data_IF_887600786039
#
_entry.id   IF_887600786039
#
_cell.length_a   1.000
_cell.length_b   1.000
_cell.length_c   1.000
_cell.angle_alpha   90.00
_cell.angle_beta   90.00
_cell.angle_gamma   90.00
#
_symmetry.space_group_name_H-M   'P 1'
#
loop_
_entity.id
_entity.type
_entity.pdbx_description
1 polymer ?
#
# COMPACT_ATOMS: atom_id res chain seq x y z
N UNK A 1 -13.98 -12.00 21.09
CA UNK A 1 -13.56 -13.59 20.99
C UNK A 1 -12.75 -13.03 20.35
N UNK A 2 -11.58 -13.75 20.48
CA UNK A 2 -10.70 -14.31 19.41
C UNK A 2 -11.00 -15.11 18.18
N UNK A 3 -10.86 -14.65 17.30
CA UNK A 3 -11.34 -15.52 15.68
C UNK A 3 -10.26 -16.79 15.84
N UNK A 4 -11.08 -18.24 15.47
CA UNK A 4 -10.35 -19.23 14.74
C UNK A 4 -8.77 -18.67 14.09
N UNK A 5 -7.83 -19.33 14.51
CA UNK A 5 -6.71 -19.44 13.34
C UNK A 5 -7.03 -19.73 12.34
N UNK A 6 -6.56 -19.49 10.63
CA UNK A 6 -7.22 -19.94 9.83
C UNK A 6 -5.61 -20.62 9.29
N UNK A 7 -5.58 -21.27 8.75
CA UNK A 7 -4.16 -22.25 7.85
C UNK A 7 -4.56 -21.63 6.80
N UNK A 8 -3.27 -21.04 6.36
CA UNK A 8 -3.11 -21.41 4.56
C UNK A 8 -1.16 -21.76 4.19
N UNK A 9 -1.37 -22.15 2.94
CA UNK A 9 -0.63 -22.88 2.48
C UNK A 9 0.18 -22.12 1.38
N UNK A 10 1.54 -22.23 1.58
CA UNK A 10 2.49 -21.23 0.68
C UNK A 10 2.29 -21.92 -0.68
N UNK A 11 2.58 -21.63 -1.72
CA UNK A 11 2.02 -21.96 -3.07
C UNK A 11 3.44 -21.15 -3.95
N UNK A 12 4.18 -20.24 -3.24
CA UNK A 12 4.87 -19.52 -4.18
C UNK A 12 6.06 -19.10 -2.95
N UNK A 13 6.98 -19.53 -3.02
CA UNK A 13 8.06 -18.95 -2.24
C UNK A 13 8.91 -17.79 -2.41
N UNK A 14 9.14 -16.81 -1.01
CA UNK A 14 9.88 -15.69 -1.32
C UNK A 14 10.63 -15.54 -2.39
N UNK A 15 10.29 -14.77 -3.18
CA UNK A 15 11.46 -13.77 -4.42
C UNK A 15 11.39 -12.49 -4.65
N UNK A 16 12.26 -11.78 -4.83
CA UNK A 16 12.40 -10.50 -5.36
C UNK A 16 12.28 -10.04 -7.11
N UNK A 17 12.78 -11.24 -7.62
CA UNK A 17 12.75 -11.33 -8.89
C UNK A 17 10.95 -11.67 -9.82
N UNK A 18 10.24 -11.99 -9.02
CA UNK A 18 8.60 -12.05 -9.27
C UNK A 18 7.93 -10.91 -9.88
N UNK A 19 7.23 -11.21 -11.04
CA UNK A 19 6.41 -10.00 -11.69
C UNK A 19 5.42 -10.94 -11.72
N UNK A 20 4.06 -10.19 -10.98
CA UNK A 20 2.80 -10.96 -10.99
C UNK A 20 1.57 -10.60 -11.87
N UNK A 21 0.73 -11.25 -12.14
CA UNK A 21 -0.29 -10.38 -11.66
C UNK A 21 -1.60 -11.87 -11.90
N UNK A 22 -2.84 -10.89 -11.63
CA UNK A 22 -4.26 -12.04 -11.33
C UNK A 22 -5.02 -12.55 -12.95
N UNK A 23 -5.11 -13.64 -12.66
CA UNK A 23 -5.68 -14.41 -14.00
C UNK A 23 -7.13 -14.75 -13.92
N UNK A 24 -7.77 -14.62 -14.90
CA UNK A 24 -9.73 -13.95 -15.32
C UNK A 24 -10.06 -14.96 -14.44
N UNK A 25 -9.62 -16.20 -13.39
CA UNK A 25 -10.64 -17.45 -13.26
C UNK A 25 -9.72 -17.39 -11.49
N UNK A 26 -9.42 -16.42 -11.00
CA UNK A 26 -8.61 -16.07 -10.07
C UNK A 26 -7.40 -16.69 -9.75
N UNK A 27 -6.93 -17.43 -10.50
CA UNK A 27 -5.02 -18.08 -10.21
C UNK A 27 -4.20 -16.54 -10.50
N UNK A 28 -2.89 -16.99 -10.46
CA UNK A 28 -2.27 -16.14 -10.51
C UNK A 28 -0.65 -16.27 -11.84
N UNK A 29 -0.41 -15.46 -12.60
CA UNK A 29 0.25 -15.81 -13.47
C UNK A 29 1.68 -15.11 -13.30
N UNK A 30 2.93 -15.93 -13.04
CA UNK A 30 3.83 -15.70 -12.33
C UNK A 30 5.00 -15.74 -13.55
N UNK A 31 6.14 -14.59 -13.63
CA UNK A 31 7.19 -14.17 -14.38
C UNK A 31 8.30 -14.16 -13.70
N UNK A 32 9.69 -14.80 -13.88
CA UNK A 32 10.39 -14.63 -13.52
C UNK A 32 11.55 -14.46 -14.69
N UNK A 33 12.45 -13.42 -14.52
CA UNK A 33 13.32 -13.01 -15.88
C UNK A 33 14.41 -14.82 -15.92
N UNK A 34 14.34 -14.57 -17.69
CA UNK A 34 14.93 -15.72 -17.78
C UNK A 34 14.23 -17.19 -17.80
N UNK A 35 12.83 -16.86 -17.23
CA UNK A 35 12.27 -18.21 -17.31
C UNK A 35 11.17 -17.89 -18.23
N UNK A 36 10.33 -19.37 -17.49
CA UNK A 36 8.91 -19.33 -18.82
C UNK A 36 7.77 -18.96 -17.55
N UNK A 37 6.79 -18.35 -17.84
CA UNK A 37 5.86 -17.99 -17.57
C UNK A 37 4.93 -18.96 -16.60
N UNK A 38 4.11 -19.29 -15.83
CA UNK A 38 3.89 -20.47 -14.99
C UNK A 38 2.52 -19.96 -14.55
N UNK A 39 1.08 -20.37 -14.68
CA UNK A 39 0.06 -19.76 -13.99
C UNK A 39 0.35 -21.29 -12.41
N UNK A 40 -0.44 -20.53 -11.60
CA UNK A 40 -0.27 -21.16 -10.54
C UNK A 40 -2.14 -21.11 -10.05
N UNK A 41 -2.48 -22.64 -9.78
CA UNK A 41 -3.89 -22.27 -9.33
C UNK A 41 -5.14 -21.97 -10.67
N UNK A 42 -4.50 -22.54 -11.51
CA UNK A 42 -5.49 -21.63 -13.10
C UNK A 42 -5.87 -23.07 -13.20
N UNK A 43 -6.75 -23.19 -14.48
CA UNK A 43 -6.98 -24.60 -14.96
C UNK A 43 -6.46 -24.23 -16.77
N UNK A 44 -6.29 -23.04 -17.26
CA UNK A 44 -5.48 -22.64 -18.25
C UNK A 44 -3.64 -22.73 -17.77
N UNK A 45 -3.30 -22.59 -18.84
CA UNK A 45 -1.82 -22.89 -19.24
C UNK A 45 -1.66 -21.87 -19.81
N UNK A 46 0.01 -21.26 -19.94
CA UNK A 46 0.25 -20.20 -20.44
C UNK A 46 0.72 -20.62 -21.80
N UNK A 47 1.02 -19.97 -22.89
CA UNK A 47 2.13 -20.00 -24.14
C UNK A 47 3.42 -20.34 -23.54
N UNK A 48 4.06 -21.62 -24.26
CA UNK A 48 5.39 -21.80 -23.68
C UNK A 48 6.72 -20.76 -24.37
N UNK A 49 6.25 -19.68 -23.76
CA UNK A 49 7.88 -18.52 -23.72
C UNK A 49 8.48 -18.47 -22.66
N UNK A 50 9.89 -18.21 -23.01
CA UNK A 50 10.81 -17.44 -21.93
C UNK A 50 10.72 -16.26 -21.83
N UNK A 51 10.77 -15.44 -20.89
CA UNK A 51 10.48 -14.37 -20.49
C UNK A 51 12.13 -13.43 -20.50
N UNK A 52 11.92 -12.22 -21.53
CA UNK A 52 12.88 -11.44 -21.61
C UNK A 52 13.38 -11.01 -19.65
N UNK A 53 15.16 -10.93 -19.93
CA UNK A 53 15.48 -10.10 -18.45
C UNK A 53 15.00 -8.87 -18.42
N UNK A 54 14.48 -7.68 -19.68
CA UNK A 54 13.45 -6.72 -19.50
C UNK A 54 12.32 -6.37 -18.65
N UNK A 55 11.48 -7.51 -18.34
CA UNK A 55 10.41 -7.70 -18.22
C UNK A 55 10.32 -7.00 -16.81
N UNK A 56 9.44 -6.08 -16.80
CA UNK A 56 8.45 -5.51 -16.05
C UNK A 56 7.36 -5.41 -15.24
N UNK A 57 6.26 -5.81 -16.30
CA UNK A 57 5.00 -5.83 -15.72
C UNK A 57 4.67 -7.13 -16.61
N UNK A 58 3.39 -7.33 -16.22
CA UNK A 58 2.69 -8.84 -16.85
C UNK A 58 1.18 -8.54 -16.59
N UNK A 59 -0.04 -8.78 -17.93
CA UNK A 59 -0.87 -9.11 -17.45
C UNK A 59 -1.76 -9.84 -18.58
N UNK A 60 -2.30 -10.65 -17.96
CA UNK A 60 -3.39 -11.49 -18.80
C UNK A 60 -4.54 -11.56 -19.53
N UNK A 61 -5.04 -10.79 -20.37
CA UNK A 61 -6.04 -10.43 -21.11
C UNK A 61 -6.64 -11.85 -22.46
N UNK A 62 -8.20 -11.72 -22.94
CA UNK A 62 -8.31 -12.49 -23.72
C UNK A 62 -7.80 -12.27 -25.32
N UNK A 63 -6.76 -11.10 -25.67
CA UNK A 63 -5.70 -10.69 -26.49
C UNK A 63 -4.65 -11.35 -26.00
N UNK A 64 -4.20 -12.26 -25.04
CA UNK A 64 -2.96 -12.97 -25.22
C UNK A 64 -1.96 -12.29 -23.69
N UNK A 65 -1.23 -12.44 -23.60
CA UNK A 65 -0.22 -11.98 -22.65
C UNK A 65 0.30 -10.83 -22.62
N UNK A 66 0.50 -9.96 -22.22
CA UNK A 66 0.80 -8.68 -22.45
C UNK A 66 1.99 -8.65 -21.46
N UNK A 67 3.16 -8.26 -21.98
CA UNK A 67 4.57 -7.99 -21.07
C UNK A 67 4.91 -6.48 -21.38
N UNK A 68 5.16 -6.14 -20.45
CA UNK A 68 5.73 -4.54 -20.55
C UNK A 68 7.27 -4.85 -19.87
N UNK A 69 8.01 -3.70 -20.50
CA UNK A 69 9.64 -4.04 -20.26
C UNK A 69 10.15 -2.74 -19.76
N UNK A 70 11.77 -2.95 -19.14
CA UNK A 70 11.98 -1.78 -18.50
C UNK A 70 12.93 -1.01 -19.29
N UNK A 71 12.72 -1.30 -20.53
CA UNK A 71 13.21 0.00 -21.77
C UNK A 71 12.11 -0.05 -22.09
N UNK A 72 10.83 0.02 -22.01
CA UNK A 72 9.25 1.03 -22.57
C UNK A 72 8.92 -0.07 -23.75
N UNK A 73 9.35 -1.34 -24.06
CA UNK A 73 8.90 -2.18 -25.03
C UNK A 73 7.10 -3.23 -24.41
N UNK A 74 6.12 -2.67 -25.40
CA UNK A 74 5.02 -3.40 -25.27
C UNK A 74 4.80 -4.16 -25.98
N UNK A 75 4.82 -5.91 -25.52
CA UNK A 75 4.63 -7.17 -26.23
C UNK A 75 3.65 -7.86 -26.34
N UNK A 76 2.84 -8.07 -27.03
CA UNK A 76 1.73 -9.40 -26.51
C UNK A 76 2.14 -10.55 -27.25
N UNK A 77 2.16 -11.71 -26.36
CA UNK A 77 2.45 -13.18 -26.41
C UNK A 77 1.17 -13.65 -26.45
N UNK A 78 0.86 -14.50 -27.63
CA UNK A 78 0.19 -15.13 -27.75
C UNK A 78 0.37 -16.89 -28.23
N UNK A 79 -0.27 -17.47 -28.85
CA UNK A 79 -0.19 -19.12 -29.65
C UNK A 79 0.36 -18.73 -30.32
N UNK A 80 0.80 -17.88 -31.46
CA UNK A 80 0.90 -17.60 -32.61
C UNK A 80 2.73 -16.74 -32.47
N UNK A 81 2.85 -16.28 -31.67
CA UNK A 81 4.22 -15.91 -30.71
C UNK A 81 4.24 -14.87 -30.20
N UNK A 82 5.36 -13.59 -29.98
CA UNK A 82 5.52 -12.84 -29.83
C UNK A 82 5.02 -11.66 -30.80
N UNK A 83 4.13 -10.26 -30.43
CA UNK A 83 4.02 -9.49 -31.77
C UNK A 83 4.49 -8.06 -30.77
N UNK A 84 5.09 -7.14 -31.22
CA UNK A 84 5.62 -5.83 -30.75
C UNK A 84 4.11 -5.33 -31.09
N UNK A 85 3.58 -4.37 -29.85
CA UNK A 85 2.64 -3.64 -30.04
C UNK A 85 2.75 -1.93 -29.74
N UNK A 86 3.74 -1.89 -28.90
CA UNK A 86 4.04 -0.46 -28.89
C UNK A 86 5.45 -0.39 -28.29
N UNK A 87 5.46 1.04 -27.65
CA UNK A 87 7.02 1.62 -27.31
C UNK A 87 6.87 2.94 -26.39
N UNK A 88 7.43 3.09 -25.25
CA UNK A 88 7.41 4.01 -25.12
C UNK A 88 8.65 4.40 -24.58
N UNK A 89 8.95 6.15 -23.86
CA UNK A 89 9.95 6.69 -23.25
C UNK A 89 10.91 5.97 -22.23
N UNK A 90 9.68 5.53 -21.43
CA UNK A 90 9.97 4.98 -19.99
C UNK A 90 9.64 3.59 -19.83
N UNK A 91 10.04 2.97 -18.68
CA UNK A 91 9.72 1.71 -18.34
C UNK A 91 8.34 1.60 -18.12
N UNK A 92 7.78 0.19 -18.00
CA UNK A 92 6.12 0.36 -17.90
C UNK A 92 6.02 -0.71 -16.51
N UNK A 93 4.98 0.15 -15.80
CA UNK A 93 5.10 -0.22 -14.53
C UNK A 93 3.90 -0.98 -13.84
N UNK A 94 2.50 -0.68 -14.55
CA UNK A 94 1.46 -1.45 -14.51
C UNK A 94 1.00 -1.93 -15.84
N UNK A 95 0.03 -2.81 -15.92
CA UNK A 95 -0.57 -3.35 -17.31
C UNK A 95 -2.14 -3.69 -16.08
N UNK A 96 -3.22 -2.98 -16.91
CA UNK A 96 -4.47 -3.46 -16.17
C UNK A 96 -5.07 -3.91 -17.11
N UNK A 97 -5.74 -5.40 -17.13
CA UNK A 97 -6.84 -5.99 -18.43
C UNK A 97 -7.85 -5.89 -17.96
N UNK A 98 -8.65 -5.54 -18.92
CA UNK A 98 -9.45 -5.01 -19.40
C UNK A 98 -10.43 -6.32 -20.47
N UNK A 99 -11.70 -5.89 -20.50
CA UNK A 99 -12.58 -7.32 -21.71
C UNK A 99 -12.26 -6.75 -22.69
N UNK A 100 -11.01 -7.40 -23.89
CA UNK A 100 -10.58 -7.21 -25.40
C UNK A 100 -9.72 -5.66 -24.48
N UNK A 101 -9.25 -4.92 -24.07
CA UNK A 101 -8.65 -3.85 -24.01
C UNK A 101 -7.01 -4.06 -22.67
N UNK A 102 -6.82 -3.38 -22.69
CA UNK A 102 -5.71 -2.83 -21.82
C UNK A 102 -5.21 -1.46 -21.30
N UNK A 103 -5.12 -1.24 -20.19
CA UNK A 103 -4.52 -0.41 -19.60
C UNK A 103 -2.64 0.11 -18.90
N UNK A 104 -2.57 0.80 -19.96
CA UNK A 104 -0.80 0.75 -19.76
C UNK A 104 0.03 1.93 -19.03
N UNK A 105 0.37 1.75 -17.47
CA UNK A 105 0.73 2.83 -16.99
C UNK A 105 2.69 2.66 -17.16
N UNK A 106 2.93 3.82 -17.87
CA UNK A 106 4.66 3.95 -17.57
C UNK A 106 5.59 4.86 -16.30
N UNK A 107 6.71 4.38 -15.99
CA UNK A 107 7.05 5.36 -15.13
C UNK A 107 7.47 6.47 -14.91
N UNK A 108 6.56 7.50 -16.19
CA UNK A 108 6.91 8.85 -16.35
C UNK A 108 5.60 9.17 -15.65
N UNK A 109 4.43 8.23 -15.54
CA UNK A 109 3.34 8.41 -15.32
C UNK A 109 2.16 8.54 -16.72
N UNK A 110 2.62 8.23 -17.66
CA UNK A 110 1.93 8.10 -18.60
C UNK A 110 0.83 7.29 -19.30
N UNK A 111 -0.13 7.43 -19.42
CA UNK A 111 -1.11 6.25 -19.33
C UNK A 111 -1.88 6.11 -21.07
N UNK A 112 -1.34 5.02 -21.54
CA UNK A 112 -1.73 4.66 -22.28
C UNK A 112 -3.01 3.39 -22.69
N UNK A 113 -3.73 3.90 -23.90
CA UNK A 113 -4.93 2.38 -23.64
C UNK A 113 -4.51 1.49 -25.01
N UNK A 114 -4.72 0.50 -25.26
CA UNK A 114 -4.31 -0.67 -26.04
C UNK A 114 -5.76 -1.43 -25.99
N UNK A 115 -6.22 -1.24 -27.76
CA UNK A 115 -7.38 -1.86 -28.15
C UNK A 115 -7.65 -3.26 -28.58
N UNK A 116 -8.88 -3.75 -28.74
CA UNK A 116 -8.61 -5.02 -29.21
C UNK A 116 -7.92 -5.50 -30.60
N UNK A 117 -7.59 -4.57 -31.31
CA UNK A 117 -6.42 -4.86 -32.41
C UNK A 117 -5.01 -4.90 -31.76
N UNK A 118 -4.76 -4.51 -30.86
CA UNK A 118 -3.95 -4.85 -30.13
C UNK A 118 -2.59 -3.38 -30.38
N UNK A 119 -3.47 -2.15 -30.99
CA UNK A 119 -3.09 -0.76 -31.08
C UNK A 119 -2.93 -0.32 -29.90
N UNK A 120 -1.46 0.51 -29.36
CA UNK A 120 -1.37 1.10 -28.33
C UNK A 120 -1.47 2.57 -28.96
N UNK A 121 -2.31 3.23 -27.76
CA UNK A 121 -2.23 5.34 -27.99
C UNK A 121 -2.33 5.81 -26.32
N UNK A 122 -1.65 7.15 -27.14
CA UNK A 122 -1.20 7.64 -25.35
C UNK A 122 -2.86 7.98 -25.49
N UNK A 123 -3.30 8.13 -24.07
CA UNK A 123 -4.90 8.94 -23.97
C UNK A 123 -4.72 10.42 -23.66
N UNK A 124 -4.66 11.09 -24.87
CA UNK A 124 -4.22 12.74 -24.75
C UNK A 124 -4.97 13.12 -23.44
N UNK A 125 -4.53 14.19 -22.82
CA UNK A 125 -5.18 15.44 -21.74
C UNK A 125 -5.47 14.59 -20.69
N UNK A 126 -4.54 13.14 -20.43
CA UNK A 126 -4.69 12.76 -19.03
C UNK A 126 -2.98 13.63 -18.24
N UNK A 127 -2.76 14.22 -17.32
CA UNK A 127 -1.24 14.36 -17.15
C UNK A 127 -0.52 13.76 -16.36
N UNK A 128 0.45 13.31 -15.54
CA UNK A 128 1.36 12.32 -14.82
C UNK A 128 0.17 11.74 -13.90
N UNK A 129 0.36 10.22 -14.01
CA UNK A 129 -0.75 9.61 -12.89
C UNK A 129 0.16 8.45 -12.11
N UNK A 130 -0.42 8.64 -11.29
CA UNK A 130 0.67 7.21 -10.15
C UNK A 130 -0.83 6.58 -9.94
N UNK A 131 -2.20 6.72 -9.91
CA UNK A 131 -3.26 5.40 -9.62
C UNK A 131 -3.96 5.76 -10.76
N UNK A 132 -4.14 4.08 -11.28
CA UNK A 132 -4.80 4.14 -12.68
C UNK A 132 -5.86 2.65 -12.27
N UNK A 133 -7.21 2.75 -12.38
CA UNK A 133 -8.15 1.60 -12.61
C UNK A 133 -8.79 1.49 -13.39
N UNK A 134 -9.30 0.33 -14.05
CA UNK A 134 -10.12 0.04 -14.75
C UNK A 134 -11.06 -1.09 -15.10
N UNK A 135 -12.15 -0.79 -15.55
CA UNK A 135 -13.73 -1.49 -15.55
C UNK A 135 -14.06 -1.67 -16.73
N UNK A 136 -14.01 -2.67 -17.40
CA UNK A 136 -14.60 -2.61 -18.74
C UNK A 136 -13.69 -1.76 -19.79
N UNK A 137 -14.10 -1.08 -20.27
CA UNK A 137 -13.64 0.39 -20.75
C UNK A 137 -13.45 1.79 -20.21
N UNK A 138 -13.66 1.69 -19.08
CA UNK A 138 -13.82 2.74 -17.68
C UNK A 138 -12.36 2.97 -17.38
N UNK A 139 -11.98 4.13 -17.75
CA UNK A 139 -10.32 4.50 -16.95
C UNK A 139 -10.66 5.29 -15.80
N UNK A 140 -10.22 5.64 -14.64
CA UNK A 140 -10.14 6.34 -13.99
C UNK A 140 -8.81 6.10 -13.59
N UNK A 141 -7.75 8.06 -13.69
CA UNK A 141 -6.53 7.84 -13.46
C UNK A 141 -6.23 8.80 -12.76
N UNK A 142 -5.58 8.79 -11.68
CA UNK A 142 -5.60 10.47 -10.77
C UNK A 142 -3.58 10.96 -10.92
N UNK A 143 -3.82 12.01 -11.19
CA UNK A 143 -2.26 12.57 -10.94
C UNK A 143 -1.77 12.72 -9.78
N UNK A 144 -0.06 13.20 -9.51
CA UNK A 144 0.40 13.61 -8.11
C UNK A 144 -0.49 14.74 -7.25
N UNK A 145 -1.21 16.05 -7.70
CA UNK A 145 -1.81 16.46 -7.24
C UNK A 145 -3.07 16.79 -7.16
N UNK A 146 -3.39 15.20 -6.54
CA UNK A 146 -4.85 14.62 -6.86
C UNK A 146 -6.01 15.27 -7.71
N UNK A 147 -5.80 15.52 -8.88
CA UNK A 147 -6.37 15.78 -10.54
C UNK A 147 -7.34 14.42 -10.45
N UNK A 148 -8.20 14.14 -10.61
CA UNK A 148 -8.92 13.06 -11.22
C UNK A 148 -9.49 12.97 -12.31
N UNK A 149 -9.25 12.27 -13.13
CA UNK A 149 -9.31 11.96 -14.85
C UNK A 149 -10.15 10.62 -14.77
N UNK A 150 -11.69 10.65 -15.76
CA UNK A 150 -12.13 9.59 -15.56
C UNK A 150 -12.34 9.76 -17.59
N UNK A 151 -12.21 8.62 -18.24
CA UNK A 151 -12.31 8.18 -19.29
C UNK A 151 -12.64 7.16 -19.40
N UNK A 152 -13.35 6.94 -20.58
CA UNK A 152 -14.33 5.95 -21.42
C UNK A 152 -13.23 5.68 -23.32
N UNK A 153 -13.34 4.23 -23.30
CA UNK A 153 -12.39 4.10 -24.39
C UNK A 153 -11.28 4.56 -24.65
N UNK A 154 -10.67 5.12 -23.85
CA UNK A 154 -9.22 5.95 -24.43
C UNK A 154 -9.67 7.76 -23.83
N UNK A 155 -10.98 8.09 -24.64
CA UNK A 155 -11.29 9.32 -23.90
C UNK A 155 -11.53 9.90 -22.70
N UNK A 156 -11.35 10.87 -22.47
CA UNK A 156 -11.55 11.55 -21.33
C UNK A 156 -13.01 12.33 -21.00
N UNK A 157 -13.77 11.90 -20.24
CA UNK A 157 -15.28 12.54 -20.02
C UNK A 157 -15.63 13.77 -19.09
N UNK A 158 -14.94 13.17 -17.96
CA UNK A 158 -14.62 13.78 -16.55
C UNK A 158 -13.22 14.59 -15.98
N UNK A 159 -13.19 15.10 -15.64
CA UNK A 159 -12.11 15.69 -15.12
C UNK A 159 -12.19 16.45 -13.89
N UNK A 160 -11.99 16.36 -12.89
CA UNK A 160 -12.16 17.05 -11.47
C UNK A 160 -10.63 17.05 -10.70
N UNK A 161 -10.15 18.53 -11.12
CA UNK A 161 -9.29 19.03 -10.55
C UNK A 161 -9.47 19.37 -8.73
N UNK A 162 -8.08 19.43 -7.93
CA UNK A 162 -7.88 19.92 -6.82
C UNK A 162 -8.92 21.68 -6.39
N UNK A 163 -9.59 21.88 -5.55
CA UNK A 163 -9.95 23.06 -4.98
C UNK A 163 -8.72 23.96 -5.54
N UNK A 164 -9.23 25.48 -5.48
CA UNK A 164 -8.43 26.46 -5.70
C UNK A 164 -7.53 26.64 -4.02
N UNK A 165 -6.67 26.68 -4.80
CA UNK A 165 -5.15 26.67 -3.90
C UNK A 165 -5.28 25.99 -2.53
N UNK A 166 -5.54 24.67 -2.70
CA UNK A 166 -5.74 23.46 -1.79
C UNK A 166 -4.50 21.94 -2.30
N UNK A 167 -3.51 21.61 -1.61
CA UNK A 167 -3.21 20.80 -2.22
C UNK A 167 -3.55 18.85 -1.86
N UNK A 168 -4.03 18.33 -2.85
CA UNK A 168 -4.93 16.94 -2.74
C UNK A 168 -4.50 16.32 -3.21
N UNK A 169 -4.56 14.99 -2.89
CA UNK A 169 -3.98 13.95 -3.14
C UNK A 169 -5.62 12.73 -2.94
N UNK A 170 -5.10 12.21 -4.62
CA UNK A 170 -6.04 10.66 -4.31
C UNK A 170 -5.44 9.41 -3.79
N UNK A 171 -5.60 8.49 -2.52
CA UNK A 171 -4.91 7.93 -1.85
C UNK A 171 -5.43 6.50 -2.24
N UNK A 172 -6.89 6.28 -2.71
CA UNK A 172 -6.78 4.65 -3.16
C UNK A 172 -8.42 5.18 -4.48
N UNK A 173 -8.98 4.61 -5.35
CA UNK A 173 -9.92 4.22 -5.67
C UNK A 173 -9.99 2.84 -6.55
N UNK A 174 -10.97 2.45 -6.80
CA UNK A 174 -11.75 1.60 -7.36
C UNK A 174 -13.36 1.81 -8.00
N UNK A 175 -13.77 0.94 -8.84
CA UNK A 175 -14.81 0.57 -9.82
C UNK A 175 -15.92 -0.36 -9.13
N UNK A 176 -16.74 0.07 -9.03
CA UNK A 176 -18.34 -0.33 -8.67
C UNK A 176 -18.53 -1.47 -9.85
N UNK A 177 -18.75 -2.66 -9.80
CA UNK A 177 -19.60 -3.68 -10.85
C UNK A 177 -20.22 -3.18 -11.97
N UNK A 178 -20.92 -1.68 -11.48
CA UNK A 178 -22.26 -1.13 -12.08
C UNK A 178 -21.60 -0.08 -13.26
N UNK A 179 -20.81 -0.01 -12.62
CA UNK A 179 -19.59 1.19 -13.70
C UNK A 179 -19.08 2.79 -12.81
N UNK A 180 -19.49 2.84 -11.78
CA UNK A 180 -19.79 3.79 -10.33
C UNK A 180 -18.14 3.95 -9.60
N UNK A 181 -17.32 4.95 -10.39
CA UNK A 181 -16.14 4.97 -9.35
C UNK A 181 -16.04 5.45 -7.94
N UNK A 182 -15.46 4.95 -6.86
CA UNK A 182 -15.27 5.58 -5.58
C UNK A 182 -13.66 6.03 -6.10
N UNK A 183 -13.36 7.29 -5.15
CA UNK A 183 -12.00 7.45 -4.99
C UNK A 183 -12.33 8.49 -3.64
N UNK A 184 -11.11 8.01 -2.96
CA UNK A 184 -10.74 8.78 -1.78
C UNK A 184 -9.63 10.14 -1.83
N UNK A 185 -10.43 11.09 -1.70
CA UNK A 185 -9.16 12.30 -1.45
C UNK A 185 -8.89 12.76 -0.34
N UNK A 186 -7.77 13.06 -0.38
CA UNK A 186 -6.99 13.85 0.65
C UNK A 186 -6.89 15.55 0.70
N UNK A 187 -6.87 16.18 1.56
CA UNK A 187 -6.81 17.73 1.70
C UNK A 187 -5.16 17.94 2.30
N UNK A 188 -4.67 18.34 2.33
CA UNK A 188 -3.55 18.51 2.53
C UNK A 188 -3.44 19.82 3.40
N UNK A 189 -4.20 20.45 2.82
CA UNK A 189 -4.02 22.15 3.50
C UNK A 189 -5.02 22.19 4.89
N UNK A 190 -4.47 21.87 6.17
CA UNK A 190 -5.08 22.50 7.08
C UNK A 190 -5.49 24.20 7.66
N UNK A 191 -5.22 24.91 6.65
CA UNK A 191 -5.42 26.28 6.90
C UNK A 191 -6.56 26.86 5.93
N UNK A 192 -8.12 26.83 6.02
CA UNK A 192 -8.98 27.13 5.20
C UNK A 192 -10.36 27.21 5.27
N UNK A 193 -10.06 25.49 6.37
CA UNK A 193 -11.39 25.69 6.51
C UNK A 193 -12.92 25.02 5.84
N UNK A 194 -12.46 24.84 4.23
CA UNK A 194 -13.69 25.03 3.50
C UNK A 194 -13.97 23.96 3.03
N UNK A 195 -12.72 22.95 2.72
CA UNK A 195 -13.02 21.21 2.24
C UNK A 195 -12.53 20.13 3.45
N UNK A 196 -13.13 19.21 3.75
CA UNK A 196 -12.65 18.17 4.84
C UNK A 196 -11.81 17.79 4.22
N UNK A 197 -10.59 17.31 5.03
CA UNK A 197 -9.21 16.53 4.88
C UNK A 197 -9.56 15.81 4.31
N UNK A 198 -10.22 14.48 4.56
CA UNK A 198 -10.75 13.53 3.75
C UNK A 198 -12.25 13.26 3.32
N UNK A 199 -12.62 12.79 2.42
CA UNK A 199 -13.65 12.83 1.55
C UNK A 199 -13.13 11.65 0.75
N UNK A 200 -14.50 11.05 0.62
CA UNK A 200 -14.99 9.81 -0.84
C UNK A 200 -16.06 10.45 -1.76
N UNK A 201 -15.62 10.75 -2.93
CA UNK A 201 -16.44 11.17 -4.14
C UNK A 201 -17.28 9.58 -5.20
N UNK A 202 -17.93 9.84 -5.18
CA UNK A 202 -18.74 8.72 -6.05
C UNK A 202 -18.88 9.71 -7.42
N UNK A 203 -18.47 8.66 -8.21
CA UNK A 203 -18.58 9.13 -9.61
C UNK A 203 -19.01 8.05 -11.16
N UNK A 204 -19.85 8.53 -11.38
CA UNK A 204 -20.61 7.78 -12.71
C UNK A 204 -19.65 8.19 -14.09
N UNK A 205 -19.63 7.52 -14.58
CA UNK A 205 -18.85 7.61 -15.90
C UNK A 205 -19.54 8.62 -17.20
N UNK A 206 -20.84 8.77 -17.04
CA UNK A 206 -21.59 9.33 -17.70
C UNK A 206 -22.01 10.67 -17.10
N UNK A 207 -22.57 10.25 -15.96
CA UNK A 207 -23.42 11.67 -15.00
C UNK A 207 -22.16 12.99 -14.59
N UNK A 208 -20.97 12.48 -14.63
CA UNK A 208 -19.88 12.95 -13.52
C UNK A 208 -20.08 12.61 -11.65
N UNK A 209 -19.90 13.53 -11.23
CA UNK A 209 -19.52 13.41 -9.62
C UNK A 209 -21.19 12.92 -9.06
N UNK A 210 -21.53 12.00 -8.41
CA UNK A 210 -22.89 11.86 -7.86
C UNK A 210 -23.11 12.10 -6.19
N UNK A 211 -21.81 11.99 -5.74
CA UNK A 211 -21.66 11.92 -4.19
C UNK A 211 -20.63 12.10 -3.72
N UNK A 212 -20.41 13.07 -2.53
CA UNK A 212 -19.19 13.23 -1.95
C UNK A 212 -19.72 13.20 -0.18
N UNK A 213 -19.08 12.33 0.52
CA UNK A 213 -18.79 12.59 2.03
C UNK A 213 -17.47 12.27 2.59
N UNK A 214 -17.97 12.91 3.77
CA UNK A 214 -16.81 13.26 4.80
C UNK A 214 -16.15 12.16 5.22
N UNK A 215 -14.89 11.66 5.51
CA UNK A 215 -14.31 10.04 6.43
C UNK A 215 -13.36 10.97 7.44
N UNK A 216 -13.56 10.00 8.30
CA UNK A 216 -12.56 10.63 9.60
C UNK A 216 -11.19 10.44 9.13
N UNK A 217 -10.73 9.23 8.95
CA UNK A 217 -9.37 8.93 8.03
C UNK A 217 -9.10 8.96 7.30
N UNK A 218 -8.00 8.90 6.39
CA UNK A 218 -7.49 8.59 5.19
C UNK A 218 -7.91 7.24 5.31
N UNK A 219 -8.77 7.20 3.18
CA UNK A 219 -8.46 5.77 3.02
C UNK A 219 -7.23 4.80 2.50
N UNK A 220 -6.89 3.90 2.64
CA UNK A 220 -5.99 2.93 1.99
C UNK A 220 -6.29 1.92 1.29
N UNK A 221 -7.47 1.29 1.44
CA UNK A 221 -7.80 0.55 0.40
C UNK A 221 -9.30 0.58 0.44
N UNK A 222 -9.58 -0.12 -0.70
CA UNK A 222 -11.21 -0.83 -1.45
C UNK A 222 -10.98 -1.50 -2.46
N UNK A 223 -12.59 -2.22 -1.88
CA UNK A 223 -12.95 -3.90 -2.53
C UNK A 223 -14.41 -3.59 -2.65
N UNK A 224 -15.10 -3.38 -4.36
CA UNK A 224 -16.61 -3.16 -4.29
C UNK A 224 -17.42 -4.74 -4.08
N UNK A 225 -18.20 -4.39 -3.63
CA UNK A 225 -19.87 -5.11 -3.25
C UNK A 225 -20.64 -5.21 -3.73
N UNK A 226 -21.60 -6.20 -3.66
CA UNK A 226 -23.35 -5.85 -4.18
C UNK A 226 -23.90 -4.49 -3.64
N UNK A 227 -23.53 -4.51 -2.67
CA UNK A 227 -24.56 -3.55 -2.05
C UNK A 227 -23.74 -1.98 -1.70
N UNK A 228 -22.09 -2.36 -2.19
CA UNK A 228 -21.07 -0.72 -2.17
C UNK A 228 -19.90 -1.10 -2.59
N UNK A 229 -19.25 -0.31 -1.63
CA UNK A 229 -17.85 -0.70 -1.47
C UNK A 229 -17.32 -0.79 -0.16
N UNK A 230 -16.44 -1.53 0.23
CA UNK A 230 -16.19 -1.58 1.46
C UNK A 230 -14.39 -1.08 1.35
N UNK A 231 -14.10 -0.17 2.48
CA UNK A 231 -13.02 0.93 2.50
C UNK A 231 -12.32 0.32 3.80
N UNK A 232 -11.19 0.20 3.50
CA UNK A 232 -10.36 0.43 4.86
C UNK A 232 -9.32 1.61 5.00
N UNK A 233 -9.09 2.07 6.53
CA UNK A 233 -8.15 3.24 5.94
C UNK A 233 -6.89 2.84 7.31
N UNK A 234 -6.23 3.95 6.83
CA UNK A 234 -4.44 3.75 7.78
C UNK A 234 -5.04 3.71 9.36
N UNK A 235 -6.08 3.49 9.95
CA UNK A 235 -5.79 3.36 11.37
C UNK A 235 -6.63 1.68 11.55
N UNK A 236 -6.96 1.35 10.39
CA UNK A 236 -7.14 -0.23 10.78
C UNK A 236 -8.58 -0.26 11.12
N UNK A 237 -9.69 0.83 10.22
CA UNK A 237 -10.61 0.74 10.56
C UNK A 237 -11.50 0.57 9.31
N UNK A 238 -12.56 -0.28 9.06
CA UNK A 238 -13.15 -0.73 7.62
C UNK A 238 -14.83 0.00 8.32
N UNK A 239 -15.24 0.73 7.22
CA UNK A 239 -16.43 0.96 6.85
C UNK A 239 -16.77 0.87 5.30
N UNK A 240 -18.33 0.71 4.94
CA UNK A 240 -19.08 0.32 3.52
C UNK A 240 -20.02 1.77 2.99
N UNK A 241 -19.90 1.76 2.04
CA UNK A 241 -20.06 3.13 1.60
C UNK A 241 -20.93 2.49 0.69
N UNK A 242 -22.40 2.75 0.80
CA UNK A 242 -23.66 2.10 0.38
C UNK A 242 -23.49 2.85 -1.40
N UNK A 243 -24.70 2.01 -1.99
CA UNK A 243 -24.89 2.77 -3.00
C UNK A 243 -25.67 4.35 -3.31
N UNK A 244 -26.37 4.59 -2.30
CA UNK A 244 -26.47 5.78 -2.07
C UNK A 244 -25.27 7.16 -1.78
N UNK A 245 -24.19 6.56 -1.37
CA UNK A 245 -22.95 6.89 -1.03
C UNK A 245 -22.64 7.65 0.40
N UNK A 246 -24.26 7.40 1.00
CA UNK A 246 -23.85 7.26 2.03
C UNK A 246 -22.68 6.18 3.32
N UNK A 247 -22.04 6.81 4.28
CA UNK A 247 -21.34 6.01 5.23
C UNK A 247 -21.76 5.04 6.53
N UNK A 248 -21.62 3.72 6.28
CA UNK A 248 -21.96 2.54 7.42
C UNK A 248 -21.13 3.19 8.63
N UNK A 249 -21.62 2.44 9.74
CA UNK A 249 -21.04 2.71 11.34
C UNK A 249 -19.27 2.10 10.97
N UNK A 250 -18.24 2.64 11.27
CA UNK A 250 -16.97 2.38 11.23
C UNK A 250 -16.62 1.39 12.29
N UNK A 251 -16.08 -0.20 11.88
CA UNK A 251 -15.54 -0.90 13.07
C UNK A 251 -13.96 -1.07 12.52
N UNK A 252 -13.43 -0.83 14.09
CA UNK A 252 -12.04 -0.90 13.98
C UNK A 252 -11.57 -2.73 14.43
N UNK A 253 -10.66 -3.04 13.50
CA UNK A 253 -10.13 -4.07 13.65
C UNK A 253 -8.48 -4.09 14.07
N UNK A 254 -7.79 -3.06 14.42
CA UNK A 254 -6.64 -3.47 14.66
C UNK A 254 -6.07 -1.50 14.46
N UNK A 255 -4.90 -1.28 14.97
CA UNK A 255 -4.21 0.13 14.88
C UNK A 255 -3.74 0.08 13.61
N UNK A 256 -3.23 -0.98 12.86
CA UNK A 256 -2.11 -1.08 11.53
C UNK A 256 -2.98 -0.92 10.19
N UNK A 257 -2.73 -0.09 9.54
CA UNK A 257 -3.30 -0.02 7.87
C UNK A 257 -3.34 -0.48 7.37
N UNK A 258 -5.08 -0.72 6.79
CA UNK A 258 -5.63 -1.89 5.55
C UNK A 258 -4.27 -1.90 4.50
N UNK A 259 -3.87 -3.03 4.21
CA UNK A 259 -3.14 -2.84 2.98
C UNK A 259 -3.91 -3.42 1.65
N UNK A 260 -4.98 -4.31 1.61
CA UNK A 260 -5.67 -5.16 0.82
C UNK A 260 -6.75 -5.27 1.38
N UNK A 261 -8.14 -4.88 0.49
CA UNK A 261 -9.21 -6.06 0.86
C UNK A 261 -9.86 -6.83 -0.43
N UNK A 262 -10.46 -7.85 0.23
CA UNK A 262 -11.31 -8.81 -0.69
C UNK A 262 -12.26 -8.85 -0.59
N UNK A 263 -13.91 -9.36 -1.22
CA UNK A 263 -15.11 -9.69 -0.64
C UNK A 263 -14.79 -11.09 -1.34
N UNK A 264 -15.48 -12.34 -0.97
CA UNK A 264 -15.94 -13.74 -1.12
C UNK A 264 -17.04 -13.87 -0.45
N UNK A 265 -17.93 -13.65 -1.46
CA UNK A 265 -19.26 -14.33 -0.51
C UNK A 265 -19.92 -12.88 0.09
N UNK A 266 -20.06 -13.53 1.51
CA UNK A 266 -20.22 -12.75 2.40
C UNK A 266 -19.07 -12.43 3.35
N UNK A 267 -17.97 -12.80 3.23
CA UNK A 267 -16.74 -12.56 4.29
C UNK A 267 -15.90 -11.33 3.26
N UNK A 268 -15.64 -10.83 4.34
CA UNK A 268 -14.83 -9.73 3.56
C UNK A 268 -13.34 -9.99 4.61
N UNK A 269 -12.51 -10.16 3.07
CA UNK A 269 -10.82 -10.93 3.89
C UNK A 269 -9.94 -9.25 4.09
N UNK A 270 -9.51 -9.06 4.47
CA UNK A 270 -8.65 -7.57 5.23
C UNK A 270 -6.92 -8.10 5.63
N UNK A 271 -6.43 -7.77 4.46
CA UNK A 271 -5.34 -7.80 4.78
C UNK A 271 -4.39 -6.38 5.12
N UNK A 272 -4.02 -7.00 6.67
CA UNK A 272 -3.60 -5.96 7.55
C UNK A 272 -2.05 -6.56 8.55
N UNK A 273 -0.97 -5.65 8.48
CA UNK A 273 0.29 -6.25 8.29
C UNK A 273 0.94 -7.46 7.90
N UNK A 274 1.25 -8.37 8.59
CA UNK A 274 1.50 -9.74 8.22
C UNK A 274 0.05 -10.72 8.37
N UNK A 275 -0.70 -10.31 8.41
CA UNK A 275 -2.13 -11.03 8.22
C UNK A 275 -3.34 -10.51 7.88
N UNK A 276 -4.07 -11.43 7.09
CA UNK A 276 -5.65 -11.68 6.95
C UNK A 276 -6.66 -11.77 8.10
N UNK A 277 -7.48 -11.21 7.69
CA UNK A 277 -8.58 -10.97 9.00
C UNK A 277 -9.90 -11.06 7.80
N UNK A 278 -10.57 -12.01 8.52
CA UNK A 278 -11.89 -12.56 8.12
C UNK A 278 -13.27 -12.02 8.64
N UNK A 279 -14.23 -11.37 8.14
CA UNK A 279 -14.94 -10.16 8.45
C UNK A 279 -16.46 -10.97 8.25
N UNK A 280 -17.56 -11.04 8.58
CA UNK A 280 -18.82 -11.17 8.12
C UNK A 280 -19.75 -10.59 9.62
N UNK A 281 -20.48 -9.55 9.05
CA UNK A 281 -21.63 -9.21 9.49
C UNK A 281 -20.96 -8.51 10.53
N UNK A 282 -20.23 -7.70 10.83
CA UNK A 282 -19.31 -6.93 11.67
C UNK A 282 -18.60 -7.86 12.68
N UNK A 283 -18.61 -9.15 12.29
CA UNK A 283 -17.90 -10.14 13.83
C UNK A 283 -16.26 -10.66 12.65
N UNK A 284 -15.46 -10.98 13.21
CA UNK A 284 -14.10 -11.37 13.19
C UNK A 284 -14.59 -13.17 13.44
N UNK A 285 -14.32 -13.79 11.96
CA UNK A 285 -14.51 -15.18 11.92
C UNK A 285 -13.26 -15.96 12.50
N UNK A 286 -12.09 -15.01 11.61
CA UNK A 286 -10.94 -16.05 11.90
C UNK A 286 -9.78 -14.95 11.47
N UNK A 287 -8.48 -15.23 11.65
CA UNK A 287 -7.23 -15.08 11.56
C UNK A 287 -6.24 -15.54 10.80
N UNK A 288 -5.56 -15.63 9.76
CA UNK A 288 -4.32 -15.94 9.12
C UNK A 288 -3.23 -15.26 9.28
N UNK A 289 -2.26 -15.61 9.78
CA UNK A 289 -0.90 -15.52 9.93
C UNK A 289 -0.09 -15.94 8.62
N UNK A 290 0.60 -14.52 8.22
CA UNK A 290 2.30 -14.79 6.59
C UNK A 290 3.13 -13.87 6.58
N UNK A 291 3.73 -14.23 6.31
CA UNK A 291 5.06 -14.02 5.89
C UNK A 291 5.70 -12.77 5.45
N UNK A 292 4.58 -11.61 5.45
CA UNK A 292 4.86 -10.60 4.42
C UNK A 292 3.42 -9.82 4.82
N UNK A 293 3.29 -8.65 3.90
CA UNK A 293 2.34 -7.56 4.45
C UNK A 293 1.45 -8.12 2.87
N UNK A 294 0.32 -8.39 3.19
CA UNK A 294 -0.53 -8.81 1.78
C UNK A 294 -0.99 -7.81 1.12
N UNK A 295 -0.55 -7.73 -0.58
CA UNK A 295 -0.89 -6.55 -1.14
C UNK A 295 -1.95 -7.03 -2.32
N UNK A 296 -2.23 -8.00 -2.57
CA UNK A 296 -3.69 -8.59 -2.93
C UNK A 296 -4.26 -9.49 -2.63
N UNK A 297 -5.32 -9.77 -2.59
CA UNK A 297 -6.27 -11.21 -2.56
C UNK A 297 -7.22 -11.28 -2.93
N UNK A 298 -7.24 -12.41 -4.12
CA UNK A 298 -8.09 -12.59 -5.26
C UNK A 298 -8.43 -13.91 -4.52
N UNK A 299 -9.95 -14.27 -5.35
CA UNK A 299 -11.12 -15.35 -5.45
C UNK A 299 -10.70 -16.36 -6.00
N UNK A 300 -10.65 -17.34 -5.68
CA UNK A 300 -10.28 -18.34 -6.83
C UNK A 300 -11.68 -19.36 -7.16
N UNK A 301 -11.90 -19.62 -8.10
CA UNK A 301 -13.15 -20.19 -9.05
C UNK A 301 -13.35 -21.78 -7.89
N UNK A 302 -12.71 -22.34 -7.33
CA UNK A 302 -13.24 -23.09 -6.47
C UNK A 302 -13.71 -22.52 -4.70
N UNK A 303 -13.59 -21.41 -5.12
CA UNK A 303 -14.32 -20.57 -3.82
C UNK A 303 -12.84 -20.29 -2.82
N UNK A 304 -11.65 -21.05 -2.91
CA UNK A 304 -10.76 -20.76 -1.79
C UNK A 304 -9.96 -19.28 -2.29
N UNK A 305 -8.71 -18.56 -1.56
CA UNK A 305 -8.68 -17.37 -1.92
C UNK A 305 -6.80 -17.52 -1.93
N UNK A 306 -6.26 -16.61 -2.78
CA UNK A 306 -4.80 -16.19 -2.96
C UNK A 306 -4.73 -15.11 -2.51
N UNK A 307 -3.52 -14.80 -1.48
CA UNK A 307 -3.04 -13.62 -1.50
C UNK A 307 -1.69 -13.94 -1.54
N UNK A 308 -1.34 -12.39 -2.46
CA UNK A 308 -0.02 -12.19 -2.81
C UNK A 308 0.63 -11.15 -1.48
N UNK A 309 2.00 -11.67 -1.03
CA UNK A 309 2.33 -10.95 -0.01
C UNK A 309 3.44 -10.32 -0.30
N UNK A 310 4.23 -9.36 0.24
CA UNK A 310 5.49 -9.02 -0.04
C UNK A 310 6.38 -8.53 1.60
N UNK A 311 7.64 -8.89 1.57
CA UNK A 311 8.61 -8.75 2.69
C UNK A 311 8.96 -7.35 2.44
N UNK A 312 8.27 -6.12 3.56
CA UNK A 312 8.40 -4.95 3.54
C UNK A 312 10.33 -4.79 3.54
N UNK A 313 11.38 -5.89 3.89
CA UNK A 313 12.86 -5.56 3.75
C UNK A 313 13.50 -6.02 2.83
N UNK A 314 12.92 -6.98 2.29
CA UNK A 314 13.45 -7.81 0.96
C UNK A 314 12.99 -7.78 -0.49
N UNK A 315 11.57 -6.66 -0.12
CA UNK A 315 10.58 -6.50 -1.63
C UNK A 315 10.46 -8.29 -2.12
N UNK A 316 10.56 -9.10 -1.67
CA UNK A 316 10.25 -10.52 -2.17
C UNK A 316 8.62 -10.55 -1.90
N UNK A 317 8.53 -11.25 -3.11
CA UNK A 317 7.17 -11.58 -3.16
C UNK A 317 6.76 -13.23 -3.01
N UNK A 318 6.02 -13.54 -1.86
CA UNK A 318 5.05 -14.77 -2.02
C UNK A 318 3.30 -14.99 -2.00
N UNK A 319 3.21 -15.70 -2.06
CA UNK A 319 1.87 -16.05 -2.33
C UNK A 319 1.55 -17.64 -1.38
N UNK A 320 0.40 -17.21 -1.04
CA UNK A 320 -0.35 -17.92 0.35
C UNK A 320 -2.00 -18.46 -0.40
N UNK A 321 -2.23 -19.38 0.22
CA UNK A 321 -3.38 -20.14 -0.23
C UNK A 321 -4.37 -20.30 0.85
N UNK A 322 -5.46 -20.09 0.69
CA UNK A 322 -6.46 -19.88 2.38
C UNK A 322 -8.16 -20.25 1.44
N UNK A 323 -8.44 -21.17 2.51
CA UNK A 323 -10.52 -21.55 2.58
C UNK A 323 -10.91 -20.00 3.34
N UNK A 324 -11.38 -18.65 2.92
CA UNK A 324 -12.01 -17.92 3.48
C UNK A 324 -13.24 -18.75 4.49
N UNK A 325 -14.13 -19.78 4.14
CA UNK A 325 -15.09 -20.18 4.56
C UNK A 325 -14.76 -20.53 5.65
N UNK A 326 -13.27 -21.08 6.07
CA UNK A 326 -12.92 -21.85 7.01
C UNK A 326 -13.14 -23.42 6.95
N UNK A 327 -12.56 -23.84 7.67
CA UNK A 327 -13.00 -25.79 7.53
C UNK A 327 -14.22 -25.60 8.96
N UNK A 328 -15.58 -25.90 8.54
CA UNK A 328 -16.17 -25.78 9.70
C UNK A 328 -16.50 -26.80 10.46
N UNK A 329 -15.79 -27.61 10.50
CA UNK A 329 -15.49 -29.32 10.63
C UNK A 329 -13.97 -29.52 11.94
N UNK A 330 -13.51 -28.77 12.20
CA UNK A 330 -12.79 -28.73 13.48
C UNK A 330 -13.05 -27.86 14.35
N UNK A 331 -13.31 -28.15 15.61
CA UNK A 331 -13.57 -27.80 16.49
C UNK A 331 -12.50 -28.38 17.04
N UNK A 332 -11.58 -27.76 17.37
CA UNK A 332 -10.08 -28.08 17.86
C UNK A 332 -10.19 -27.17 19.00
N UNK A 333 -10.40 -27.32 20.04
CA UNK A 333 -10.66 -27.26 21.70
C UNK A 333 -8.56 -27.69 21.88
N UNK A 334 -7.93 -26.26 21.38
CA UNK A 334 -6.69 -25.55 21.59
C UNK A 334 -7.00 -25.41 23.03
N UNK A 335 -6.71 -26.03 24.13
CA UNK A 335 -6.72 -25.61 25.01
C UNK A 335 -5.40 -24.57 25.72
N UNK A 336 -5.80 -23.45 24.85
CA UNK A 336 -4.60 -22.57 25.76
C UNK A 336 -4.16 -22.72 27.05
N UNK A 337 -2.98 -23.07 27.45
CA UNK A 337 -2.30 -23.26 28.63
C UNK A 337 -2.84 -21.51 29.36
N UNK A 338 -4.01 -21.41 30.43
CA UNK A 338 -3.73 -20.92 31.12
C UNK A 338 -2.50 -20.50 31.88
N UNK A 339 -1.62 -19.10 31.61
CA UNK A 339 -0.37 -18.81 31.86
C UNK A 339 -1.81 -18.43 33.80
N UNK A 340 -1.52 -18.40 34.41
CA UNK A 340 -1.98 -18.01 35.78
C UNK A 340 -1.62 -16.12 35.21
N UNK A 341 -3.23 -15.87 35.47
CA UNK A 341 -3.11 -14.41 35.46
C UNK A 341 -2.64 -13.96 37.22
N UNK A 342 -1.87 -13.15 37.30
CA UNK A 342 -0.99 -12.62 38.12
C UNK A 342 -2.38 -11.57 38.50
N UNK A 343 -3.00 -11.34 39.38
CA UNK A 343 -3.79 -10.36 39.21
C UNK A 343 -3.23 -9.05 39.66
N UNK A 344 -2.77 -8.14 38.27
CA UNK A 344 -2.70 -6.65 38.44
C UNK A 344 -3.84 -6.48 39.59
N UNK A 345 -2.79 -5.45 40.48
CA UNK A 345 -3.38 -4.28 41.20
C UNK A 345 -4.62 -3.27 40.62
N UNK A 346 -5.87 -3.72 41.04
CA UNK A 346 -6.96 -2.96 41.01
C UNK A 346 -6.42 -0.81 41.27
N UNK A 347 -6.25 -0.32 39.85
CA UNK A 347 -6.09 1.27 39.99
C UNK A 347 -7.34 1.39 39.57
N UNK A 348 -8.29 1.78 40.33
CA UNK A 348 -9.54 2.83 39.98
C UNK A 348 -8.67 4.45 40.20
N UNK A 349 -9.26 5.37 39.56
CA UNK A 349 -9.10 6.53 39.15
C UNK A 349 -7.65 7.57 39.35
N UNK A 350 -7.19 7.70 38.24
CA UNK A 350 -6.29 8.78 38.32
C UNK A 350 -6.37 9.66 36.62
N UNK A 351 -7.11 10.51 36.77
CA UNK A 351 -7.00 11.62 35.70
C UNK A 351 -5.99 11.62 34.44
N UNK A 352 -6.52 11.76 32.69
CA UNK A 352 -5.66 11.91 32.02
C UNK A 352 -4.47 12.80 31.66
N UNK A 353 -3.58 12.32 31.72
CA UNK A 353 -1.93 13.07 31.55
C UNK A 353 -1.51 12.46 30.41
N UNK A 354 -2.07 14.02 29.25
CA UNK A 354 -1.51 14.23 28.00
C UNK A 354 0.22 14.05 28.07
N UNK A 355 1.12 12.89 27.80
CA UNK A 355 2.70 13.40 27.81
C UNK A 355 2.63 13.89 26.61
N UNK A 356 2.95 15.39 26.52
CA UNK A 356 3.37 15.70 25.48
C UNK A 356 5.32 16.24 26.38
N UNK A 357 6.37 15.26 25.89
CA UNK A 357 7.49 15.38 26.44
C UNK A 357 8.23 15.41 25.09
N UNK A 358 9.13 16.41 25.09
CA UNK A 358 10.06 16.20 23.68
C UNK A 358 11.07 15.52 24.32
N UNK A 359 11.97 14.82 23.16
CA UNK A 359 12.68 13.58 23.98
C UNK A 359 13.78 14.17 24.97
N UNK A 360 13.91 15.32 24.97
CA UNK A 360 15.26 15.69 25.60
C UNK A 360 14.76 16.35 27.37
N UNK A 361 13.33 16.15 27.71
CA UNK A 361 12.93 15.86 29.10
C UNK A 361 12.87 14.99 29.58
N UNK A 362 12.86 13.48 28.65
CA UNK A 362 12.92 12.22 28.97
C UNK A 362 14.34 11.96 29.38
N UNK A 363 15.24 12.79 28.96
CA UNK A 363 16.87 12.53 29.22
C UNK A 363 17.47 13.35 30.47
N UNK A 364 16.53 14.34 30.88
CA UNK A 364 17.21 15.37 31.72
C UNK A 364 16.07 14.37 33.11
N UNK A 365 14.84 13.57 33.28
CA UNK A 365 14.11 12.79 33.99
C UNK A 365 14.91 11.50 34.21
N UNK A 366 15.69 10.89 33.72
CA UNK A 366 16.97 9.67 33.64
C UNK A 366 18.11 10.40 33.85
N UNK A 367 19.27 11.18 33.73
CA UNK A 367 19.64 12.10 34.60
C UNK A 367 19.23 12.33 35.87
N UNK A 368 18.40 13.20 36.50
CA UNK A 368 17.94 13.38 37.62
C UNK A 368 17.54 12.01 38.46
N UNK A 369 17.00 11.37 37.89
CA UNK A 369 17.05 9.26 38.76
C UNK A 369 18.13 9.33 38.84
N UNK A 370 19.45 9.09 37.89
CA UNK A 370 20.41 8.43 38.26
C UNK A 370 21.81 9.19 39.29
N UNK A 371 21.02 10.33 39.77
CA UNK A 371 22.00 11.29 40.88
C UNK A 371 21.44 10.97 42.10
N UNK A 372 20.09 10.82 42.31
CA UNK A 372 19.49 10.17 43.39
C UNK A 372 19.54 8.64 44.20
N UNK A 373 19.92 8.32 43.06
CA UNK A 373 20.52 6.35 43.45
C UNK A 373 21.78 6.31 44.30
N UNK A 374 21.99 7.63 44.07
CA UNK A 374 24.16 7.27 44.79
C UNK A 374 24.09 7.38 46.17
N UNK A 375 22.55 8.49 46.85
CA UNK A 375 22.95 7.95 48.39
C UNK A 375 22.53 7.02 49.01
N UNK A 376 21.73 6.11 48.87
CA UNK A 376 20.84 4.96 49.26
C UNK A 376 21.89 4.09 49.32
N UNK A 377 22.31 3.11 50.34
CA UNK A 377 23.48 1.84 51.36
C UNK A 377 21.90 0.47 50.12
N UNK A 378 22.01 0.16 49.14
CA UNK A 378 21.75 -0.84 48.38
C UNK A 378 22.32 -2.53 48.95
N UNK A 379 21.40 -3.20 49.64
CA UNK A 379 21.51 -4.55 49.48
C UNK A 379 22.43 -5.22 48.45
N UNK A 380 23.53 -6.28 48.94
CA UNK A 380 23.91 -6.93 47.63
C UNK A 380 22.59 -7.61 46.78
N UNK A 381 21.42 -7.90 47.22
CA UNK A 381 20.86 -8.67 46.80
C UNK A 381 20.04 -7.81 45.70
N UNK A 382 19.79 -6.56 45.77
CA UNK A 382 19.74 -5.55 44.96
C UNK A 382 19.73 -5.07 43.75
N UNK A 383 21.80 -5.41 44.06
CA UNK A 383 22.73 -4.75 42.48
C UNK A 383 22.75 -5.78 41.99
N UNK A 384 22.22 -6.79 41.80
CA UNK A 384 21.78 -8.35 40.83
C UNK A 384 20.62 -7.54 39.63
N UNK A 385 19.96 -7.28 40.51
CA UNK A 385 18.37 -7.14 39.75
C UNK A 385 18.31 -5.83 38.94
N UNK A 386 19.21 -4.95 39.24
CA UNK A 386 19.84 -3.55 38.74
C UNK A 386 20.66 -3.71 37.97
N UNK A 387 21.35 -4.78 38.00
CA UNK A 387 22.95 -4.99 36.63
C UNK A 387 21.42 -5.80 35.68
N UNK A 388 20.89 -6.42 35.89
CA UNK A 388 19.84 -7.09 34.91
C UNK A 388 18.62 -6.34 34.48
N UNK A 389 18.18 -5.54 35.06
CA UNK A 389 17.26 -4.74 34.39
C UNK A 389 17.88 -3.90 33.48
N UNK A 390 18.90 -3.28 33.89
CA UNK A 390 20.19 -2.17 33.26
C UNK A 390 20.98 -3.29 31.91
N UNK A 391 21.04 -4.18 32.05
CA UNK A 391 21.37 -5.54 30.69
C UNK A 391 20.15 -5.26 30.15
N UNK A 392 18.75 -5.54 30.32
CA UNK A 392 17.56 -5.57 29.64
C UNK A 392 17.40 -4.33 28.87
N UNK A 393 17.25 -2.91 29.90
CA UNK A 393 17.15 -1.97 29.20
C UNK A 393 18.32 -1.42 28.22
N UNK A 394 19.53 -2.21 27.72
CA UNK A 394 20.48 -2.14 26.76
C UNK A 394 20.35 -2.94 25.56
N UNK A 395 18.88 -3.51 25.25
CA UNK A 395 18.83 -4.58 24.73
C UNK A 395 16.88 -4.09 24.05
N UNK A 396 16.84 -2.77 24.57
CA UNK A 396 15.71 -2.14 24.09
C UNK A 396 16.43 -0.94 22.86
N UNK A 397 16.50 -1.33 21.59
CA UNK A 397 17.05 -0.79 20.53
C UNK A 397 15.89 0.39 20.29
N UNK A 398 16.43 1.28 20.23
CA UNK A 398 15.61 2.61 19.83
C UNK A 398 15.39 3.02 18.64
N UNK A 399 14.41 3.30 17.74
CA UNK A 399 14.56 3.86 16.37
C UNK A 399 15.00 4.68 15.93
N UNK A 400 16.17 5.00 14.95
CA UNK A 400 16.86 6.36 15.02
C UNK A 400 15.48 7.85 14.46
N UNK A 401 15.79 8.60 14.53
CA UNK A 401 14.90 10.04 14.24
C UNK A 401 15.80 10.18 12.98
N UNK A 402 15.22 10.38 12.03
CA UNK A 402 15.07 11.69 10.43
C UNK A 402 14.74 13.02 11.15
N UNK A 403 15.84 13.34 10.56
CA UNK A 403 15.84 14.88 10.28
C UNK A 403 16.26 15.27 8.96
N UNK A 404 15.38 15.29 7.76
CA UNK A 404 15.85 15.99 6.12
C UNK A 404 16.00 17.62 5.99
N UNK A 405 15.85 18.26 7.44
CA UNK A 405 15.91 19.99 7.51
C UNK A 405 15.34 20.51 6.83
N UNK A 406 15.28 21.74 6.43
CA UNK A 406 13.97 22.57 6.38
C UNK A 406 13.42 22.68 4.91
N UNK A 407 12.67 23.51 4.38
CA UNK A 407 11.77 23.25 3.36
C UNK A 407 12.88 24.42 2.69
N UNK A 408 13.55 24.56 1.02
CA UNK A 408 14.12 24.58 0.55
C UNK A 408 13.59 25.61 -0.56
N UNK A 409 13.60 27.02 -0.89
CA UNK A 409 13.38 27.53 -1.71
C UNK A 409 14.50 28.10 -3.29
N UNK A 410 14.79 27.58 -4.14
CA UNK A 410 15.78 27.41 -5.10
C UNK A 410 15.36 28.12 -6.02
N UNK A 411 16.23 29.39 -6.76
CA UNK A 411 15.66 29.67 -8.20
C UNK A 411 16.40 28.81 -9.27
N UNK A 412 15.72 28.69 -10.04
CA UNK A 412 16.53 27.60 -11.70
C UNK A 412 17.13 28.28 -12.33
N UNK A 413 17.66 27.46 -12.86
CA UNK A 413 18.85 28.04 -13.95
C UNK A 413 18.54 28.48 -15.28
N UNK A 414 19.10 28.56 -16.60
CA UNK A 414 18.34 29.36 -17.67
C UNK A 414 17.76 28.06 -18.56
N UNK A 415 18.45 26.63 -17.93
CA UNK A 415 17.73 25.51 -18.25
C UNK A 415 16.81 24.31 -17.48
N UNK A 416 15.87 25.72 -16.79
CA UNK A 416 14.70 25.52 -15.93
C UNK A 416 14.86 24.98 -15.11
N UNK A 417 16.20 24.46 -14.63
CA UNK A 417 16.90 23.36 -13.55
C UNK A 417 17.47 23.76 -12.50
N UNK A 418 17.28 22.91 -11.12
CA UNK A 418 18.02 24.18 -10.44
C UNK A 418 19.16 22.26 -9.38
N UNK A 419 19.94 23.18 -9.07
CA UNK A 419 21.02 21.83 -8.58
C UNK A 419 20.22 22.06 -6.37
N UNK A 420 20.00 21.26 -6.14
CA UNK A 420 19.67 21.56 -4.50
C UNK A 420 20.23 20.26 -3.36
N UNK A 421 20.82 20.71 -2.43
CA UNK A 421 21.57 20.05 -1.57
C UNK A 421 20.33 19.87 -0.17
N UNK A 422 20.28 18.71 -0.51
CA UNK A 422 19.85 17.54 0.96
C UNK A 422 20.82 17.41 1.65
N UNK A 423 20.54 17.47 3.39
CA UNK A 423 21.05 17.49 3.86
C UNK A 423 20.24 17.12 5.68
N UNK A 424 20.63 15.28 5.84
CA UNK A 424 20.19 14.97 6.60
C UNK A 424 21.03 14.57 7.80
N UNK A 425 22.30 15.28 8.39
CA UNK A 425 22.57 14.98 9.17
C UNK A 425 22.64 15.64 10.43
N UNK A 426 21.31 15.88 11.13
CA UNK A 426 20.51 16.32 11.88
C UNK A 426 20.14 15.04 12.57
N UNK A 427 19.76 14.16 12.12
CA UNK A 427 19.20 12.64 12.06
C UNK A 427 20.43 11.96 13.40
N UNK A 428 19.94 11.55 14.35
CA UNK A 428 20.23 10.86 15.30
C UNK A 428 20.06 9.44 15.85
N UNK A 429 20.45 8.92 16.41
CA UNK A 429 20.33 7.55 16.84
C UNK A 429 20.24 7.82 18.62
N UNK A 430 19.27 7.78 19.25
CA UNK A 430 19.10 7.95 20.90
C UNK A 430 20.27 6.37 21.60
N UNK A 431 20.47 5.90 20.98
CA UNK A 431 21.22 4.37 21.71
C UNK A 431 22.24 3.87 20.58
N UNK A 432 22.16 4.03 19.21
CA UNK A 432 22.98 3.91 18.30
C UNK A 432 23.49 4.59 17.48
N UNK A 433 24.18 4.11 16.45
CA UNK A 433 24.76 4.73 14.95
C UNK A 433 24.00 4.38 13.98
N UNK A 434 23.73 5.19 13.11
CA UNK A 434 22.70 5.31 11.76
C UNK A 434 23.48 4.76 10.60
N UNK A 435 23.23 3.53 10.45
CA UNK A 435 24.18 2.74 9.74
C UNK A 435 24.02 3.15 8.20
N UNK A 436 22.45 3.44 7.88
CA UNK A 436 21.83 3.34 6.68
C UNK A 436 21.31 4.66 6.40
N UNK A 437 21.48 5.37 5.62
CA UNK A 437 20.71 6.67 4.54
C UNK A 437 19.78 6.34 3.33
N UNK A 438 18.46 6.68 3.36
CA UNK A 438 17.82 6.90 2.78
C UNK A 438 17.24 7.82 1.82
N UNK A 439 17.68 8.53 0.82
CA UNK A 439 16.74 9.53 0.48
C UNK A 439 15.85 9.35 -0.87
N UNK A 440 14.60 9.41 -0.17
CA UNK A 440 13.36 8.80 -1.42
C UNK A 440 12.58 10.57 -2.09
N UNK A 441 12.33 9.89 -3.43
CA UNK A 441 11.44 11.07 -4.10
C UNK A 441 10.11 11.09 -3.54
N UNK A 442 9.11 11.96 -4.06
CA UNK A 442 7.87 11.94 -4.36
C UNK A 442 7.31 10.39 -4.82
N UNK A 443 7.94 9.21 -5.40
CA UNK A 443 7.57 8.07 -5.97
C UNK A 443 8.20 7.06 -4.98
N UNK A 444 9.08 7.36 -3.80
CA UNK A 444 9.45 6.54 -2.81
C UNK A 444 10.47 5.75 -3.63
N UNK A 445 11.64 6.64 -4.39
CA UNK A 445 12.65 5.57 -5.32
C UNK A 445 14.12 6.19 -4.63
N UNK A 446 14.75 5.47 -4.59
CA UNK A 446 16.15 5.89 -3.52
C UNK A 446 16.31 6.76 -4.30
N UNK A 447 16.95 7.98 -4.27
CA UNK A 447 17.54 9.29 -4.62
C UNK A 447 19.28 9.38 -4.61
N UNK A 448 19.88 9.22 -3.16
CA UNK A 448 20.79 8.86 -2.47
C UNK A 448 20.66 7.90 -1.08
N UNK A 449 22.23 7.78 -0.68
CA UNK A 449 21.92 6.46 0.01
C UNK A 449 23.36 6.91 1.30
N UNK A 450 23.42 8.45 1.41
CA UNK A 450 23.90 9.05 2.16
C UNK A 450 23.63 9.98 3.34
N UNK A 451 24.20 10.64 4.23
CA UNK A 451 23.54 11.94 4.82
C UNK A 451 23.41 12.77 4.29
N UNK A 452 24.29 13.22 3.01
CA UNK A 452 23.62 14.34 2.44
C UNK A 452 23.98 14.31 0.91
N UNK A 453 23.10 14.57 -0.12
CA UNK A 453 23.02 14.28 -1.20
C UNK A 453 22.63 15.70 -1.97
N UNK A 454 23.00 15.47 -3.68
CA UNK A 454 23.07 16.33 -4.13
C UNK A 454 21.40 15.87 -5.52
N UNK A 455 20.85 16.88 -5.96
CA UNK A 455 19.80 16.45 -6.41
C UNK A 455 19.46 17.28 -7.45
N UNK A 456 19.50 17.40 -8.93
CA UNK A 456 19.28 18.15 -10.10
C UNK A 456 17.33 18.16 -10.09
N UNK A 457 16.77 19.17 -9.98
CA UNK A 457 15.28 18.96 -9.78
C UNK A 457 15.12 19.72 -11.62
N UNK A 458 13.87 19.90 -11.94
CA UNK A 458 13.18 20.49 -12.82
C UNK A 458 12.43 22.12 -12.08
N UNK A 459 11.90 22.77 -12.77
CA UNK A 459 11.51 23.99 -12.03
C UNK A 459 9.80 23.28 -11.68
N UNK A 460 9.48 23.43 -10.44
CA UNK A 460 8.34 22.76 -9.46
C UNK A 460 8.57 22.54 -8.31
N UNK A 461 7.58 22.42 -7.53
CA UNK A 461 7.49 21.78 -6.11
C UNK A 461 7.97 19.94 -6.28
N UNK A 462 9.01 19.97 -5.70
CA UNK A 462 9.83 18.42 -5.45
C UNK A 462 9.80 18.01 -3.41
N UNK A 463 9.23 16.53 -3.18
CA UNK A 463 9.11 16.64 -2.07
C UNK A 463 10.06 15.25 -1.45
N UNK A 464 11.61 15.27 -1.05
CA UNK A 464 12.16 14.61 -0.59
C UNK A 464 11.45 13.81 0.84
N UNK A 465 11.54 12.46 1.34
CA UNK A 465 11.75 12.48 2.55
C UNK A 465 13.39 11.19 2.88
N UNK A 466 13.59 11.39 4.37
CA UNK A 466 14.94 10.74 4.72
C UNK A 466 14.81 9.86 5.35
N UNK A 467 14.84 8.31 5.26
CA UNK A 467 15.04 7.55 6.00
C UNK A 467 15.70 7.41 6.33
N UNK A 468 16.04 6.97 7.64
CA UNK A 468 17.40 6.35 8.35
C UNK A 468 17.31 4.74 9.09
N UNK A 469 17.93 3.96 9.48
CA UNK A 469 17.98 2.93 9.76
C UNK A 469 19.47 2.77 10.68
N UNK A 470 19.24 1.95 11.93
CA UNK A 470 20.70 1.79 12.81
C UNK A 470 20.90 -0.11 12.44
#
# INVERSE_FOLDING_TARGET
MPGHLLESELILEPSADIIWSTLPDGGLAIAKHGSKIEYLLSSEKPPSHVTPESLSAVAVTEMGIILGHNDGRIEVLSESGIELSGMTEASIETILSGDKCAVILDSDGEVRWMDEDKNVRVIEGLGESEIVRLNSKSIAASGVFGTLWIANEGEIVHTSTPSDGSIESISCMEFRPSGILVASRRSLDGIGGHVPENRVECWDVSSGRIHCSETDHPLSSMTPTRSGVIVGDVMGGVTQIEISGQLSGRIQLDDQRISTLSCSDEIICIGIWFNIIGLRDGRILWKCELDGIPRSITRLSDGRSIAVCVDPSTDAVSAWVFNPQGDVEHEANVGFQNKETIDAPNYEDEENIRFEHSGEEVTRILDDMSEEVEDQIVDEEDTDLLEELASEAKMINLPPVADAGEDLTVTSDEDGTAEILLDGRASYDPDGEINVWEWLDERERVVGSTSRIKVRVRKGTHVFRLRVKD
#
